data_IF_435600877186
#
_entry.id   IF_435600877186
#
_cell.length_a   1.000
_cell.length_b   1.000
_cell.length_c   1.000
_cell.angle_alpha   90.00
_cell.angle_beta   90.00
_cell.angle_gamma   90.00
#
_symmetry.space_group_name_H-M   'P 1'
#
loop_
_entity.id
_entity.type
_entity.pdbx_description
1 polymer ?
#
# COMPACT_ATOMS: atom_id res chain seq x y z
N UNK A 1 -17.65 0.86 -5.79
CA UNK A 1 -16.61 0.78 -6.91
C UNK A 1 -17.08 2.38 -7.93
N UNK A 2 -15.64 2.95 -8.10
CA UNK A 2 -14.96 3.98 -8.25
C UNK A 2 -14.31 3.94 -9.83
N UNK A 3 -13.60 2.92 -9.86
CA UNK A 3 -12.16 2.77 -10.42
C UNK A 3 -12.51 1.28 -11.40
N UNK A 4 -12.40 1.50 -12.78
CA UNK A 4 -12.68 1.08 -13.70
C UNK A 4 -11.36 0.31 -14.42
N UNK A 5 -9.94 0.63 -14.05
CA UNK A 5 -8.69 0.07 -14.28
C UNK A 5 -7.79 0.39 -12.72
N UNK A 6 -6.69 -0.59 -13.13
CA UNK A 6 -5.61 -0.86 -12.02
C UNK A 6 -4.43 0.43 -13.03
N UNK A 7 -4.83 0.94 -13.51
CA UNK A 7 -3.70 2.11 -13.79
C UNK A 7 -4.25 3.59 -13.08
N UNK A 8 -5.63 3.66 -12.96
CA UNK A 8 -6.11 4.81 -11.75
C UNK A 8 -5.81 4.54 -10.29
N UNK A 9 -4.70 5.55 -10.00
CA UNK A 9 -4.21 5.04 -8.39
C UNK A 9 -5.71 5.37 -7.39
N UNK A 10 -5.63 4.11 -6.57
CA UNK A 10 -5.85 4.63 -5.36
C UNK A 10 -6.05 5.56 -4.45
N UNK A 11 -6.71 6.42 -3.73
CA UNK A 11 -6.70 7.83 -2.76
C UNK A 11 -5.96 6.88 -1.52
N UNK A 12 -6.76 6.53 -0.63
CA UNK A 12 -6.28 6.06 0.75
C UNK A 12 -5.70 4.41 0.70
N UNK A 13 -5.49 4.12 1.63
CA UNK A 13 -4.92 2.66 2.22
C UNK A 13 -5.84 1.76 1.70
N UNK A 14 -7.55 2.00 2.52
CA UNK A 14 -8.39 0.90 2.10
C UNK A 14 -8.22 0.80 0.56
N UNK A 15 -8.64 1.71 -0.63
CA UNK A 15 -8.49 1.66 -2.04
C UNK A 15 -7.09 0.99 -2.47
N UNK A 16 -6.36 1.30 -1.46
CA UNK A 16 -4.82 0.30 -1.69
C UNK A 16 -4.81 -0.92 -1.81
N UNK A 17 -5.82 -1.46 -0.87
CA UNK A 17 -5.57 -3.02 -0.46
C UNK A 17 -6.95 -3.15 -1.57
N UNK A 18 -8.31 -2.59 -2.01
CA UNK A 18 -8.86 -3.25 -2.94
C UNK A 18 -8.18 -3.35 -4.39
N UNK A 19 -6.85 -2.49 -4.52
CA UNK A 19 -6.10 -2.51 -5.92
C UNK A 19 -5.37 -3.43 -6.04
N UNK A 20 -4.94 -3.98 -4.52
CA UNK A 20 -3.97 -5.13 -4.61
C UNK A 20 -5.00 -6.37 -4.65
N UNK A 21 -5.79 -6.42 -4.52
CA UNK A 21 -7.04 -7.81 -4.54
C UNK A 21 -7.46 -8.08 -5.71
N UNK A 22 -7.81 -6.65 -6.62
CA UNK A 22 -8.11 -6.44 -7.92
C UNK A 22 -7.09 -7.24 -9.40
N UNK A 23 -5.88 -6.67 -8.33
CA UNK A 23 -4.41 -7.06 -9.78
C UNK A 23 -4.04 -8.47 -9.41
N UNK A 24 -4.35 -9.11 -7.93
CA UNK A 24 -4.09 -10.37 -7.79
C UNK A 24 -5.44 -11.19 -8.95
N UNK A 25 -6.64 -10.46 -9.17
CA UNK A 25 -7.51 -11.15 -10.43
C UNK A 25 -7.65 -13.13 -9.53
N UNK A 26 -7.77 -13.61 -10.71
CA UNK A 26 -7.86 -15.20 -10.97
C UNK A 26 -6.88 -15.70 -10.65
N UNK A 27 -5.75 -15.68 -10.99
CA UNK A 27 -4.29 -16.17 -11.45
C UNK A 27 -3.58 -15.11 -10.88
N UNK A 28 -3.53 -15.20 -9.45
CA UNK A 28 -2.53 -14.68 -8.66
C UNK A 28 -1.19 -14.60 -8.92
N UNK A 29 -0.69 -15.98 -9.08
CA UNK A 29 0.41 -16.25 -9.06
C UNK A 29 1.23 -15.25 -10.65
N UNK A 30 0.56 -15.96 -11.79
CA UNK A 30 0.89 -15.22 -12.95
C UNK A 30 0.70 -13.87 -12.76
N UNK A 31 -0.57 -13.24 -12.28
CA UNK A 31 -0.52 -11.56 -11.95
C UNK A 31 0.80 -11.12 -11.55
N UNK A 32 1.00 -11.60 -10.47
CA UNK A 32 2.03 -11.16 -9.34
C UNK A 32 3.32 -11.42 -10.05
N UNK A 33 3.48 -12.65 -10.78
CA UNK A 33 4.95 -12.40 -11.39
C UNK A 33 5.12 -11.57 -12.75
N UNK A 34 4.09 -11.32 -13.22
CA UNK A 34 4.27 -10.06 -14.35
C UNK A 34 4.46 -9.07 -13.76
N UNK A 35 3.55 -8.41 -12.38
CA UNK A 35 3.78 -7.03 -11.72
C UNK A 35 5.48 -7.29 -11.33
N UNK A 36 5.97 -8.28 -10.99
CA UNK A 36 7.47 -8.20 -10.53
C UNK A 36 8.26 -8.05 -11.39
N UNK A 37 8.32 -8.66 -12.45
CA UNK A 37 9.25 -8.31 -14.29
C UNK A 37 8.48 -7.11 -14.63
N UNK A 38 7.73 -6.55 -14.25
CA UNK A 38 7.10 -4.89 -14.43
C UNK A 38 8.23 -3.71 -13.51
N UNK A 39 8.25 -4.56 -12.45
CA UNK A 39 8.45 -3.58 -11.31
C UNK A 39 10.27 -3.90 -11.23
N UNK A 40 10.81 -4.86 -12.00
CA UNK A 40 12.22 -4.95 -11.84
C UNK A 40 12.74 -4.11 -13.49
N UNK A 41 12.22 -4.51 -14.15
CA UNK A 41 12.43 -3.90 -15.52
C UNK A 41 12.25 -1.91 -15.63
N UNK A 42 10.75 -2.05 -14.52
CA UNK A 42 11.12 0.05 -14.18
C UNK A 42 12.09 -0.12 -13.18
N UNK A 43 12.79 -0.83 -12.96
CA UNK A 43 13.86 -0.53 -11.54
C UNK A 43 15.25 -0.56 -12.38
N UNK A 44 15.57 -1.39 -12.99
CA UNK A 44 17.01 -1.91 -13.92
C UNK A 44 17.51 -0.57 -14.82
N UNK A 45 16.23 0.41 -15.30
CA UNK A 45 16.73 1.31 -16.39
C UNK A 45 17.54 2.61 -15.99
N UNK A 46 18.65 2.48 -16.24
CA UNK A 46 19.14 3.69 -16.58
C UNK A 46 18.46 5.08 -16.70
N UNK A 47 17.69 4.98 -17.26
CA UNK A 47 16.78 6.38 -17.54
C UNK A 47 15.11 6.06 -17.75
N UNK A 48 14.44 7.16 -16.73
CA UNK A 48 13.06 6.76 -16.72
C UNK A 48 12.63 7.83 -18.38
N UNK A 49 11.56 6.83 -18.65
CA UNK A 49 10.86 7.97 -19.89
C UNK A 49 9.91 8.81 -19.16
N UNK A 50 10.17 9.85 -19.55
CA UNK A 50 9.10 11.59 -19.04
C UNK A 50 7.90 10.86 -18.88
N UNK A 51 7.31 10.16 -19.29
CA UNK A 51 6.00 10.34 -19.14
C UNK A 51 5.53 9.38 -17.61
N UNK A 52 6.54 8.13 -17.86
CA UNK A 52 6.64 7.13 -16.36
C UNK A 52 7.02 8.22 -15.20
N UNK A 53 8.33 9.29 -15.52
CA UNK A 53 8.36 9.76 -14.59
C UNK A 53 7.46 10.64 -13.84
N UNK A 54 6.47 11.77 -14.98
CA UNK A 54 5.16 12.33 -14.55
C UNK A 54 3.97 11.56 -13.98
N UNK A 55 3.68 10.03 -14.06
CA UNK A 55 3.16 9.03 -13.62
C UNK A 55 3.26 8.76 -11.76
N UNK A 56 4.81 8.59 -12.38
CA UNK A 56 5.05 8.32 -10.74
C UNK A 56 4.75 9.35 -9.90
N UNK A 57 5.35 10.71 -10.01
CA UNK A 57 5.10 11.93 -9.44
C UNK A 57 3.78 12.33 -8.95
N UNK A 58 2.90 11.67 -9.69
CA UNK A 58 1.52 12.40 -10.00
C UNK A 58 0.97 10.82 -8.90
N UNK A 59 1.32 9.95 -8.53
CA UNK A 59 1.35 9.15 -7.85
C UNK A 59 1.55 9.32 -6.65
N UNK A 60 3.06 9.74 -6.54
CA UNK A 60 3.72 10.06 -5.12
C UNK A 60 2.88 10.76 -4.52
N UNK A 61 2.45 12.14 -5.62
CA UNK A 61 1.64 13.17 -4.95
C UNK A 61 0.86 12.51 -4.24
N UNK A 62 -0.45 11.57 -4.37
CA UNK A 62 -1.14 10.98 -3.99
C UNK A 62 -1.16 10.09 -2.45
N UNK A 63 -0.17 9.56 -2.92
CA UNK A 63 0.32 9.25 -0.96
C UNK A 63 0.71 10.06 -0.21
N UNK A 64 1.27 11.55 -0.68
CA UNK A 64 1.72 12.31 0.11
C UNK A 64 1.08 13.07 0.93
N UNK A 65 -0.47 13.79 0.24
CA UNK A 65 -1.84 13.95 0.49
C UNK A 65 -2.26 12.87 1.13
N UNK A 66 -2.21 11.78 1.05
CA UNK A 66 -2.83 10.74 2.04
C UNK A 66 -2.16 10.57 3.74
N UNK A 67 -1.05 10.55 2.91
CA UNK A 67 0.27 10.33 4.56
C UNK A 67 0.25 12.05 5.40
N UNK A 68 -0.26 13.36 4.61
CA UNK A 68 -0.25 14.27 5.45
C UNK A 68 -1.83 14.40 6.01
N UNK A 69 -2.72 13.71 5.90
CA UNK A 69 -3.61 13.85 6.97
C UNK A 69 -3.67 13.57 8.59
N UNK A 70 -4.54 14.10 8.82
CA UNK A 70 -5.16 13.88 10.37
C UNK A 70 -5.11 12.05 10.90
N UNK A 71 -4.60 11.80 12.29
CA UNK A 71 -5.01 10.55 12.11
C UNK A 71 -3.31 9.87 11.83
N UNK A 72 -2.46 11.02 10.63
CA UNK A 72 -0.75 9.71 10.01
C UNK A 72 0.23 10.84 10.01
N UNK A 73 -0.36 12.02 9.95
CA UNK A 73 1.00 12.80 9.01
C UNK A 73 2.16 13.59 10.28
N UNK A 74 1.57 13.26 12.09
CA UNK A 74 2.64 13.00 12.81
C UNK A 74 3.37 11.88 13.62
N UNK A 75 3.13 10.83 12.98
CA UNK A 75 3.88 9.67 13.86
C UNK A 75 5.33 9.75 12.51
N UNK A 76 6.19 9.25 12.94
CA UNK A 76 7.48 9.43 12.81
C UNK A 76 7.90 8.92 11.70
N UNK A 77 7.40 7.32 11.25
CA UNK A 77 7.50 6.77 10.27
C UNK A 77 6.80 7.73 8.95
N UNK A 78 5.85 8.02 9.52
CA UNK A 78 5.21 8.98 8.15
C UNK A 78 6.05 10.42 7.79
N UNK A 79 6.49 10.92 9.07
CA UNK A 79 7.42 12.05 8.88
C UNK A 79 8.38 11.58 7.64
N UNK A 80 8.73 10.40 8.26
CA UNK A 80 10.27 10.00 7.01
C UNK A 80 9.70 9.78 6.12
N UNK A 81 8.93 9.18 5.19
CA UNK A 81 7.95 9.27 3.85
C UNK A 81 7.69 10.84 3.75
N UNK A 82 7.02 11.43 4.48
CA UNK A 82 7.19 12.63 3.68
C UNK A 82 8.00 13.78 3.64
N UNK A 83 9.56 13.45 4.32
CA UNK A 83 11.02 13.48 4.14
C UNK A 83 11.34 12.79 2.88
N UNK A 84 10.71 11.77 2.76
CA UNK A 84 11.22 11.31 1.45
C UNK A 84 10.58 11.82 -0.07
N UNK A 85 9.34 11.67 -0.15
CA UNK A 85 8.90 12.74 -1.29
C UNK A 85 8.92 13.67 -1.29
N UNK A 86 9.29 15.10 -0.54
CA UNK A 86 9.47 16.27 -0.48
C UNK A 86 11.07 16.73 -1.57
N UNK A 87 11.69 15.23 -1.44
CA UNK A 87 13.33 15.36 -2.39
C UNK A 87 13.03 15.06 -3.55
N UNK A 88 13.82 15.41 -4.71
CA UNK A 88 13.66 15.33 -6.14
C UNK A 88 14.18 14.08 -6.40
N UNK A 89 13.34 13.74 -7.19
CA UNK A 89 13.55 12.31 -8.12
C UNK A 89 15.19 12.63 -8.59
N UNK A 90 16.45 12.31 -7.71
CA UNK A 90 17.70 12.48 -8.19
C UNK A 90 18.42 11.59 -9.21
N UNK A 91 18.10 10.51 -8.78
CA UNK A 91 18.99 9.11 -9.13
C UNK A 91 18.35 7.78 -9.38
N UNK A 92 18.85 7.46 -10.04
CA UNK A 92 18.49 5.92 -10.61
C UNK A 92 18.62 5.31 -9.14
N UNK A 93 18.13 3.93 -8.78
CA UNK A 93 18.86 3.29 -7.87
C UNK A 93 18.90 2.15 -8.25
N UNK A 94 20.29 2.03 -7.61
CA UNK A 94 20.84 0.76 -7.91
C UNK A 94 20.77 -0.64 -6.98
N UNK A 95 19.81 -0.14 -5.76
CA UNK A 95 20.23 -1.01 -4.43
C UNK A 95 19.36 -2.49 -4.61
N UNK A 96 18.75 -2.36 -5.38
CA UNK A 96 17.87 -3.83 -5.96
C UNK A 96 18.56 -4.40 -7.20
N UNK A 97 19.22 -4.03 -7.68
CA UNK A 97 20.22 -4.30 -8.67
C UNK A 97 21.58 -4.78 -8.74
N UNK A 98 22.00 -4.27 -7.49
CA UNK A 98 23.04 -4.87 -6.88
C UNK A 98 23.17 -5.66 -5.63
N UNK A 99 22.29 -6.09 -5.65
CA UNK A 99 22.02 -7.33 -4.84
C UNK A 99 21.90 -8.39 -5.35
N UNK A 100 22.69 -9.44 -5.60
CA UNK A 100 22.53 -10.91 -6.64
C UNK A 100 20.67 -12.08 -5.78
N UNK A 101 20.72 -11.56 -4.93
CA UNK A 101 19.35 -12.11 -4.26
C UNK A 101 18.36 -11.22 -4.64
N UNK A 102 17.93 -10.50 -5.48
CA UNK A 102 16.80 -9.70 -5.76
C UNK A 102 16.64 -10.68 -7.19
N UNK A 103 15.69 -11.59 -7.56
CA UNK A 103 15.49 -11.84 -8.84
C UNK A 103 13.96 -11.44 -8.67
N UNK A 104 13.55 -11.80 -10.09
CA UNK A 104 11.75 -11.53 -10.13
C UNK A 104 11.14 -12.70 -9.18
N UNK A 105 12.14 -13.65 -9.60
CA UNK A 105 11.62 -14.95 -8.66
C UNK A 105 10.92 -14.54 -7.04
N UNK A 106 11.96 -13.53 -6.35
CA UNK A 106 12.06 -13.49 -4.88
C UNK A 106 10.93 -12.04 -4.75
N UNK A 107 11.20 -11.53 -6.00
CA UNK A 107 9.97 -10.31 -6.00
C UNK A 107 8.25 -10.98 -5.96
N UNK A 108 8.38 -11.64 -6.46
CA UNK A 108 7.18 -12.74 -7.09
C UNK A 108 6.62 -13.23 -5.55
N UNK A 109 7.31 -14.21 -4.88
CA UNK A 109 6.78 -14.02 -3.86
C UNK A 109 6.65 -13.29 -2.79
N UNK A 110 7.59 -11.86 -2.87
CA UNK A 110 7.30 -10.79 -1.78
C UNK A 110 6.31 -9.98 -2.14
N UNK A 111 5.32 -9.42 -3.26
CA UNK A 111 4.10 -9.42 -3.63
C UNK A 111 3.12 -10.44 -3.32
N UNK A 112 3.05 -11.78 -3.76
CA UNK A 112 1.92 -12.84 -3.20
C UNK A 112 2.08 -12.59 -1.88
N UNK A 113 3.13 -12.88 -0.71
CA UNK A 113 2.79 -12.81 1.13
C UNK A 113 2.05 -11.04 1.45
N UNK A 114 2.92 -10.25 0.52
CA UNK A 114 2.15 -8.62 0.67
C UNK A 114 0.68 -8.68 0.28
N UNK A 115 -0.08 -8.93 -0.75
CA UNK A 115 -1.24 -9.19 -0.80
C UNK A 115 -2.00 -10.23 -0.42
N UNK A 116 -1.51 -11.85 0.08
CA UNK A 116 -1.95 -12.48 0.85
C UNK A 116 -2.06 -12.21 2.35
N UNK A 117 -1.29 -11.15 2.97
CA UNK A 117 -1.25 -10.47 4.30
C UNK A 117 -2.81 -9.29 4.86
N UNK A 118 -2.42 -8.60 3.13
CA UNK A 118 -3.35 -7.72 3.37
C UNK A 118 -4.75 -8.61 3.06
N UNK A 119 -5.05 -9.47 2.14
CA UNK A 119 -6.78 -10.25 1.80
C UNK A 119 -6.77 -10.72 3.09
N UNK A 120 -5.95 -11.45 4.05
CA UNK A 120 -5.96 -11.93 5.60
C UNK A 120 -6.28 -11.15 6.45
N UNK A 121 -6.03 -9.97 6.42
CA UNK A 121 -6.41 -8.46 7.38
C UNK A 121 -7.53 -8.00 6.95
N UNK A 122 -8.23 -7.41 5.88
CA UNK A 122 -9.35 -7.56 5.52
C UNK A 122 -10.47 -8.50 5.63
N UNK A 123 -10.23 -9.56 5.41
CA UNK A 123 -11.21 -10.46 5.99
C UNK A 123 -11.30 -11.33 7.83
N UNK A 124 -10.55 -10.48 8.46
CA UNK A 124 -10.33 -10.72 9.69
C UNK A 124 -10.73 -9.79 10.56
N UNK A 125 -10.41 -7.96 10.06
CA UNK A 125 -10.52 -7.44 10.85
C UNK A 125 -12.18 -6.93 11.45
N UNK A 126 -13.32 -7.39 10.82
CA UNK A 126 -14.28 -7.20 10.85
C UNK A 126 -14.66 -6.24 10.27
N UNK A 127 -14.20 -5.61 9.31
CA UNK A 127 -14.32 -4.27 8.78
C UNK A 127 -15.60 -4.47 7.24
N UNK A 128 -15.66 -5.35 7.22
CA UNK A 128 -16.62 -6.31 5.91
C UNK A 128 -17.87 -6.17 5.99
N UNK A 129 -18.53 -5.57 7.14
CA UNK A 129 -20.01 -5.48 7.20
C UNK A 129 -20.99 -4.73 5.97
N UNK A 130 -20.42 -3.64 5.64
CA UNK A 130 -20.77 -2.67 4.95
C UNK A 130 -19.90 -2.83 3.62
N UNK A 131 -18.94 -3.76 3.30
CA UNK A 131 -17.71 -3.20 2.53
C UNK A 131 -18.09 -3.72 1.18
N UNK A 132 -18.16 -2.55 0.11
CA UNK A 132 -18.16 -1.85 -0.67
C UNK A 132 -16.38 -1.68 -1.36
N UNK A 133 -15.68 -2.57 -2.32
CA UNK A 133 -14.90 -2.20 -3.03
C UNK A 133 -14.65 -1.18 -4.15
N UNK A 134 -13.81 -0.18 -3.64
CA UNK A 134 -13.41 0.65 -4.76
C UNK A 134 -13.30 0.61 -6.28
N UNK A 135 -12.13 -0.68 -6.51
CA UNK A 135 -12.38 -1.21 -8.13
C UNK A 135 -13.58 -2.44 -8.28
N UNK A 136 -13.85 -2.35 -9.90
CA UNK A 136 -14.89 -2.80 -10.07
C UNK A 136 -14.23 -4.35 -10.68
N UNK A 137 -15.36 -5.47 -11.34
CA UNK A 137 -14.82 -6.51 -11.98
C UNK A 137 -13.80 -6.26 -13.26
N UNK A 138 -13.94 -4.78 -14.08
CA UNK A 138 -13.24 -4.71 -15.29
C UNK A 138 -11.67 -4.31 -14.99
N UNK A 139 -11.61 -3.62 -13.38
CA UNK A 139 -9.89 -3.19 -12.85
C UNK A 139 -9.49 -4.58 -12.74
N UNK A 140 -8.63 -5.63 -14.01
CA UNK A 140 -8.03 -6.42 -13.94
C UNK A 140 -7.10 -6.40 -14.40
N UNK A 141 -5.88 -7.25 -14.62
CA UNK A 141 -4.27 -7.32 -14.74
C UNK A 141 -4.56 -7.44 -16.17
N UNK A 142 -5.60 -7.86 -16.80
CA UNK A 142 -6.02 -8.60 -18.58
C UNK A 142 -6.07 -6.97 -19.23
N UNK A 143 -7.15 -6.21 -18.64
CA UNK A 143 -7.90 -5.41 -18.91
C UNK A 143 -6.85 -4.01 -18.67
N UNK A 144 -6.22 -4.06 -18.03
CA UNK A 144 -5.87 -2.35 -17.50
C UNK A 144 -3.64 -2.74 -17.63
N UNK A 145 -3.53 -3.86 -17.17
CA UNK A 145 -2.27 -3.57 -16.85
C UNK A 145 -1.30 -4.57 -18.48
N UNK A 146 -1.90 -5.98 -19.11
CA UNK A 146 -1.27 -6.63 -19.63
C UNK A 146 -1.24 -5.59 -21.13
N UNK A 147 -0.94 -4.40 -21.63
CA UNK A 147 -0.55 -4.10 -22.34
C UNK A 147 0.78 -2.69 -22.26
N UNK A 148 0.39 -2.46 -21.21
CA UNK A 148 1.14 -2.00 -20.36
C UNK A 148 1.94 -1.75 -19.03
N UNK A 149 2.61 -2.96 -18.70
CA UNK A 149 2.74 -3.33 -17.13
C UNK A 149 3.67 -2.37 -16.84
N UNK A 150 4.65 -1.59 -17.09
CA UNK A 150 4.96 -0.67 -16.50
C UNK A 150 4.19 0.60 -15.78
N UNK A 151 2.94 1.01 -16.39
CA UNK A 151 2.01 1.78 -15.74
C UNK A 151 1.51 0.93 -14.56
N UNK A 152 1.15 -0.15 -14.24
CA UNK A 152 0.54 -0.65 -13.41
C UNK A 152 1.84 -0.41 -12.22
N UNK A 153 2.92 -0.72 -12.70
CA UNK A 153 4.28 -0.55 -11.31
C UNK A 153 4.26 0.38 -10.71
N UNK A 154 4.20 1.18 -11.97
CA UNK A 154 4.27 2.77 -11.52
C UNK A 154 3.17 3.46 -10.22
N UNK A 155 1.75 2.26 -10.42
CA UNK A 155 1.37 2.85 -9.70
C UNK A 155 1.35 1.98 -8.23
N UNK A 156 1.72 0.65 -8.02
CA UNK A 156 2.63 0.49 -7.14
C UNK A 156 3.62 0.19 -6.28
N UNK A 157 4.41 1.01 -7.28
CA UNK A 157 5.35 1.64 -5.86
C UNK A 157 5.27 3.19 -5.82
N UNK A 158 4.40 3.97 -6.20
CA UNK A 158 3.77 5.27 -5.77
C UNK A 158 2.81 4.75 -4.71
N UNK A 159 2.17 4.14 -4.89
CA UNK A 159 1.44 3.91 -3.29
C UNK A 159 2.12 2.68 -2.13
N UNK A 160 3.01 2.01 -2.93
CA UNK A 160 3.78 1.68 -1.77
C UNK A 160 3.64 2.47 -0.13
N UNK A 161 4.60 3.98 -0.20
CA UNK A 161 4.35 4.52 1.05
C UNK A 161 3.10 4.57 1.93
N UNK A 162 1.96 4.86 0.99
CA UNK A 162 0.56 4.50 1.71
C UNK A 162 0.41 3.70 2.20
N UNK A 163 0.43 2.61 1.49
CA UNK A 163 0.22 0.74 1.68
C UNK A 163 1.06 0.74 3.12
N UNK A 164 1.85 0.79 2.91
CA UNK A 164 3.64 0.71 4.65
C UNK A 164 2.62 1.37 5.24
N UNK A 165 1.83 3.04 5.77
CA UNK A 165 1.72 3.37 6.73
C UNK A 165 0.59 3.57 6.88
N UNK A 166 -0.45 2.98 6.06
CA UNK A 166 -1.94 2.43 6.47
C UNK A 166 -1.99 1.40 7.67
N UNK A 167 -1.16 0.48 7.17
CA UNK A 167 -0.62 -1.07 7.76
C UNK A 167 -0.39 -0.55 9.40
N UNK A 168 0.60 0.41 9.36
CA UNK A 168 1.75 0.12 10.64
C UNK A 168 0.97 1.77 11.58
N UNK A 169 0.17 2.50 10.57
CA UNK A 169 -0.62 3.29 11.69
C UNK A 169 -1.87 2.71 12.44
N UNK A 170 -2.62 1.61 11.20
CA UNK A 170 -3.02 0.85 12.11
C UNK A 170 -2.77 -0.36 13.28
N UNK A 171 -1.43 -0.49 13.36
CA UNK A 171 -1.18 -1.86 13.92
C UNK A 171 -1.10 -0.73 15.36
N UNK A 172 -0.05 0.46 15.08
CA UNK A 172 0.25 1.38 16.22
C UNK A 172 -1.09 1.81 17.02
N UNK A 173 -2.37 2.31 16.45
CA UNK A 173 -3.21 2.21 17.12
C UNK A 173 -4.00 1.21 18.09
N UNK A 174 -4.74 0.44 17.27
CA UNK A 174 -4.74 -0.84 17.67
C UNK A 174 -4.38 -1.36 18.61
N UNK A 175 -3.28 -1.13 18.81
CA UNK A 175 -2.29 -2.00 19.80
C UNK A 175 -2.49 -1.24 21.08
N UNK A 176 -2.48 0.57 20.82
CA UNK A 176 -1.83 1.51 22.07
C UNK A 176 -3.48 1.75 22.41
N UNK A 177 -4.79 1.47 21.73
CA UNK A 177 -6.10 0.79 22.21
C UNK A 177 -6.79 0.03 22.78
N UNK A 178 -5.69 -0.95 23.19
CA UNK A 178 -6.28 -1.91 23.54
C UNK A 178 -4.95 -2.56 24.98
N UNK A 179 -4.29 -1.86 24.95
CA UNK A 179 -3.40 -1.62 26.04
C UNK A 179 -4.07 -0.57 26.95
N UNK A 180 -4.71 0.16 26.74
CA UNK A 180 -5.24 1.69 27.27
C UNK A 180 -7.05 1.15 27.06
N UNK A 181 -7.78 0.75 27.29
CA UNK A 181 -9.26 0.17 26.87
C UNK A 181 -9.91 1.40 28.01
N UNK A 182 -9.23 2.07 29.18
CA UNK A 182 -9.94 3.25 29.58
C UNK A 182 -9.71 4.68 29.20
N UNK A 183 -8.64 4.92 27.94
CA UNK A 183 -7.66 5.97 27.70
C UNK A 183 -9.19 6.11 25.96
N UNK A 184 -9.88 7.41 27.04
CA UNK A 184 -10.52 7.98 25.60
C UNK A 184 -9.59 8.36 24.31
N UNK A 185 -8.66 8.82 24.34
CA UNK A 185 -7.53 9.72 23.60
C UNK A 185 -7.14 8.49 22.91
N UNK A 186 -6.77 7.21 23.24
CA UNK A 186 -6.31 6.08 22.93
C UNK A 186 -6.98 5.40 21.72
N UNK A 187 -8.31 5.70 21.91
CA UNK A 187 -9.82 5.18 20.96
C UNK A 187 -9.99 6.37 19.88
N UNK A 188 -9.86 7.69 19.99
CA UNK A 188 -9.99 8.72 19.55
C UNK A 188 -9.04 8.82 17.96
N UNK A 189 -7.54 8.26 18.74
CA UNK A 189 -6.72 8.31 17.97
C UNK A 189 -7.19 7.17 17.15
N UNK A 190 -7.82 5.76 17.64
CA UNK A 190 -7.91 4.59 16.89
C UNK A 190 -8.99 5.48 15.53
N UNK A 191 -9.83 5.79 16.00
CA UNK A 191 -11.17 6.43 15.02
C UNK A 191 -10.39 7.25 14.30
N UNK A 192 -9.31 8.07 14.29
CA UNK A 192 -8.38 9.12 13.33
C UNK A 192 -8.06 8.60 12.40
N UNK A 193 -7.38 7.38 12.89
CA UNK A 193 -6.60 6.47 11.51
C UNK A 193 -7.68 6.09 10.78
N UNK A 194 -7.90 4.89 11.51
CA UNK A 194 -9.23 4.24 10.47
C UNK A 194 -10.07 5.08 9.44
N UNK A 195 -10.40 6.78 9.75
CA UNK A 195 -10.95 7.91 8.95
C UNK A 195 -10.19 8.07 7.87
N UNK A 196 -8.67 7.76 8.48
CA UNK A 196 -7.74 8.85 7.56
C UNK A 196 -7.45 7.14 6.37
N UNK A 197 -7.63 6.22 7.20
CA UNK A 197 -6.89 5.05 5.55
C UNK A 197 -8.07 4.27 5.21
N UNK A 198 -9.35 5.01 5.08
CA UNK A 198 -10.42 4.66 4.31
C UNK A 198 -11.39 4.45 4.48
N UNK A 199 -11.53 4.07 6.25
CA UNK A 199 -12.93 3.12 6.83
C UNK A 199 -13.58 4.39 7.39
N UNK A 200 -15.39 4.17 7.03
CA UNK A 200 -16.24 4.73 7.93
C UNK A 200 -16.72 4.45 8.88
N UNK A 201 -17.13 5.57 9.91
CA UNK A 201 -17.58 4.96 10.94
C UNK A 201 -19.07 3.84 11.12
N UNK A 202 -19.80 3.88 9.91
CA UNK A 202 -20.50 2.81 9.91
C UNK A 202 -20.06 1.49 9.59
N UNK A 203 -18.80 1.21 8.95
CA UNK A 203 -17.73 0.07 8.51
C UNK A 203 -17.18 -0.70 9.53
N UNK A 204 -17.43 0.33 10.94
CA UNK A 204 -16.95 -0.47 12.25
C UNK A 204 -17.33 -0.71 13.73
N UNK A 205 -18.45 0.70 13.59
CA UNK A 205 -18.16 1.02 15.51
C UNK A 205 -17.63 1.21 16.66
N UNK A 206 -17.65 1.98 16.84
CA UNK A 206 -16.46 2.41 18.46
C UNK A 206 -16.21 1.89 19.00
N UNK A 207 -17.24 0.60 20.01
CA UNK A 207 -17.22 -0.18 21.12
C UNK A 207 -16.51 -1.31 20.58
N UNK A 208 -16.37 -1.92 19.58
CA UNK A 208 -15.82 -3.55 19.21
C UNK A 208 -14.64 -3.12 18.34
N UNK A 209 -13.93 -1.93 17.79
CA UNK A 209 -13.33 -1.77 16.74
C UNK A 209 -11.54 -2.00 16.97
N UNK A 210 -11.21 -2.08 18.15
CA UNK A 210 -9.76 -2.43 18.24
C UNK A 210 -9.43 -3.89 18.14
N UNK A 211 -9.89 -4.42 18.66
CA UNK A 211 -9.79 -5.86 19.22
C UNK A 211 -9.37 -6.40 17.83
N UNK A 212 -10.84 -7.03 16.94
CA UNK A 212 -10.42 -7.19 15.89
C UNK A 212 -9.73 -6.72 14.96
N UNK A 213 -9.52 -5.36 14.72
CA UNK A 213 -8.39 -4.94 13.67
C UNK A 213 -6.66 -5.42 14.28
N UNK A 214 -6.74 -5.24 15.67
CA UNK A 214 -5.30 -5.62 16.23
C UNK A 214 -4.85 -7.32 15.81
N UNK A 215 -5.84 -7.76 16.11
CA UNK A 215 -6.17 -9.59 15.87
C UNK A 215 -5.91 -9.87 14.19
N UNK A 216 -6.60 -8.98 13.30
CA UNK A 216 -5.92 -9.38 12.08
C UNK A 216 -4.59 -8.60 11.71
N UNK A 217 -4.60 -7.38 12.15
CA UNK A 217 -2.82 -7.21 12.12
C UNK A 217 -1.64 -8.05 12.50
N UNK A 218 -2.10 -8.78 13.18
CA UNK A 218 -0.75 -10.18 14.24
C UNK A 218 -0.96 -10.86 12.42
N UNK A 219 -1.71 -11.13 11.13
CA UNK A 219 -1.22 -11.65 10.43
C UNK A 219 -0.31 -10.82 9.07
N UNK A 220 0.38 -9.32 10.07
CA UNK A 220 0.77 -8.34 8.93
C UNK A 220 2.01 -8.82 9.62
N UNK A 221 3.23 -9.51 9.43
CA UNK A 221 4.41 -9.67 9.30
C UNK A 221 5.23 -8.71 9.36
N UNK A 222 6.88 -8.41 9.83
CA UNK A 222 7.78 -7.96 9.57
C UNK A 222 7.98 -7.91 7.82
N UNK A 223 8.17 -8.46 7.35
CA UNK A 223 8.23 -8.75 5.84
C UNK A 223 7.27 -7.92 4.93
N UNK A 224 6.25 -7.70 5.30
CA UNK A 224 5.46 -7.10 4.81
C UNK A 224 5.83 -5.73 4.75
N UNK A 225 6.31 -5.03 5.79
CA UNK A 225 6.81 -3.72 6.18
C UNK A 225 7.93 -3.80 5.24
N UNK A 226 8.88 -4.46 5.28
CA UNK A 226 10.33 -4.62 5.26
C UNK A 226 9.76 -4.38 2.84
N UNK A 227 9.10 -5.11 2.50
CA UNK A 227 8.94 -5.30 0.80
C UNK A 227 8.69 -3.66 0.37
N UNK A 228 7.33 -3.70 1.51
CA UNK A 228 6.81 -1.93 1.01
C UNK A 228 7.50 -0.92 1.08
N UNK A 229 8.18 -0.89 2.41
CA UNK A 229 9.46 -0.35 2.39
C UNK A 229 10.71 0.07 1.22
N UNK A 230 10.84 -1.13 1.10
CA UNK A 230 11.74 -1.42 -0.19
C UNK A 230 11.25 -0.72 -1.65
N UNK A 231 9.54 -0.99 -2.03
CA UNK A 231 9.28 -0.53 -2.79
C UNK A 231 9.05 0.99 -2.77
N UNK A 232 8.58 1.46 -2.23
CA UNK A 232 8.33 2.61 -1.47
C UNK A 232 9.95 3.83 -1.56
N UNK A 233 11.02 2.99 -1.00
CA UNK A 233 12.02 3.62 -1.14
C UNK A 233 13.07 3.40 -1.99
N UNK A 234 12.87 2.92 -2.97
CA UNK A 234 13.54 2.92 -4.61
C UNK A 234 13.78 4.23 -5.24
N UNK A 235 13.01 5.03 -4.99
CA UNK A 235 13.26 6.50 -6.23
C UNK A 235 13.97 7.32 -5.09
N UNK A 236 14.55 7.18 -4.01
CA UNK A 236 15.12 8.23 -3.01
C UNK A 236 16.03 7.29 -2.70
N UNK A 237 17.51 7.67 -2.52
CA UNK A 237 19.02 7.37 -2.39
C UNK A 237 19.57 6.41 -2.86
N UNK A 238 21.21 6.68 -2.99
CA UNK A 238 22.17 7.80 -2.05
C UNK A 238 22.66 8.66 -2.98
#
# INVERSE_FOLDING_TARGET
MVYTSLTDAPQDFREGVDWLLAMKGKDAYKNLAAMAEAVHHLFERDTLRSEVLEALKKTQDISQKFLDQEGLKDQLFVKEFLQRLAKPLNKLPGALADSPDVTSTTVTKDLVHVVDRCEKFLKKSKLYKQYEAAYSSEASWEASCAKDPEACAVVLVGIAPMLYAGLRSLQVASAHALENESDSKAKERMGEVLKAVGFKESDCPDSERSSPVHKALRRVDEHVFTVLHNLAGFWVFN
#
